data_IF_941471893956
#
_entry.id   IF_941471893956
#
_cell.length_a   1.000
_cell.length_b   1.000
_cell.length_c   1.000
_cell.angle_alpha   90.00
_cell.angle_beta   90.00
_cell.angle_gamma   90.00
#
_symmetry.space_group_name_H-M   'P 1'
#
loop_
_entity.id
_entity.type
_entity.pdbx_description
1 polymer ?
#
# COMPACT_ATOMS: atom_id res chain seq x y z
N UNK A 1 10.05 -17.96 16.83
CA UNK A 1 9.53 -16.75 15.70
C UNK A 1 10.62 -17.29 14.39
N UNK A 2 10.05 -19.17 13.76
CA UNK A 2 10.75 -19.32 12.88
C UNK A 2 10.35 -18.82 11.63
N UNK A 3 10.80 -17.42 11.34
CA UNK A 3 10.60 -16.90 10.02
C UNK A 3 12.30 -16.15 9.10
N UNK A 4 12.14 -17.13 7.88
CA UNK A 4 13.02 -16.47 7.55
C UNK A 4 13.03 -15.26 7.02
N UNK A 5 13.90 -14.08 7.09
CA UNK A 5 14.65 -13.16 7.08
C UNK A 5 14.21 -12.83 5.17
N UNK A 6 14.38 -13.73 4.66
CA UNK A 6 14.40 -13.54 3.40
C UNK A 6 13.08 -13.36 2.57
N UNK A 7 12.14 -13.92 3.22
CA UNK A 7 10.59 -14.40 3.09
C UNK A 7 10.06 -12.98 3.21
N UNK A 8 10.38 -12.43 4.59
CA UNK A 8 9.89 -11.30 5.18
C UNK A 8 10.11 -10.39 4.20
N UNK A 9 11.54 -10.00 3.35
CA UNK A 9 11.78 -8.91 2.20
C UNK A 9 11.53 -9.45 1.25
N UNK A 10 11.44 -10.64 0.76
CA UNK A 10 10.12 -10.54 -0.42
C UNK A 10 8.77 -10.42 -0.36
N UNK A 11 8.12 -10.83 0.62
CA UNK A 11 6.76 -10.02 0.85
C UNK A 11 6.67 -8.57 0.66
N UNK A 12 7.56 -8.22 1.41
CA UNK A 12 7.33 -6.59 1.40
C UNK A 12 7.81 -5.89 -0.06
N UNK A 13 8.76 -6.55 -0.72
CA UNK A 13 9.32 -6.36 -2.20
C UNK A 13 8.27 -6.31 -2.86
N UNK A 14 7.05 -7.26 -2.64
CA UNK A 14 5.94 -7.44 -3.51
C UNK A 14 5.01 -6.65 -2.84
N UNK A 15 4.68 -6.47 -1.84
CA UNK A 15 3.31 -6.09 -1.35
C UNK A 15 3.53 -4.56 -0.86
N UNK A 16 4.64 -3.87 -1.09
CA UNK A 16 5.32 -2.63 -0.17
C UNK A 16 5.68 -1.73 -1.55
N UNK A 17 7.03 -2.30 -2.22
CA UNK A 17 8.28 -1.44 -2.91
C UNK A 17 7.38 -1.15 -4.27
N UNK A 18 6.77 -2.47 -4.53
CA UNK A 18 5.79 -2.56 -6.02
C UNK A 18 4.49 -1.39 -5.84
N UNK A 19 4.56 -0.85 -5.21
CA UNK A 19 2.98 0.57 -4.93
C UNK A 19 3.86 1.57 -4.89
N UNK A 20 4.93 1.60 -4.39
CA UNK A 20 5.65 3.01 -3.94
C UNK A 20 6.21 3.21 -5.04
N UNK A 21 7.09 2.26 -5.91
CA UNK A 21 7.38 2.33 -7.06
C UNK A 21 6.42 2.48 -8.33
N UNK A 22 5.44 1.98 -8.37
CA UNK A 22 4.00 2.22 -9.45
C UNK A 22 3.64 3.71 -8.85
N UNK A 23 3.07 4.29 -7.66
CA UNK A 23 2.68 5.56 -8.00
C UNK A 23 4.17 6.52 -7.94
N UNK A 24 5.03 6.14 -7.75
CA UNK A 24 6.45 7.47 -8.22
C UNK A 24 6.61 7.30 -9.56
N UNK A 25 6.27 6.64 -10.24
CA UNK A 25 6.00 6.76 -11.75
C UNK A 25 4.43 7.76 -12.06
N UNK A 26 3.70 6.96 -11.21
CA UNK A 26 2.28 7.45 -11.71
C UNK A 26 2.13 9.33 -11.43
N UNK A 27 2.44 9.51 -10.24
CA UNK A 27 2.88 10.79 -10.04
C UNK A 27 3.44 11.88 -10.73
N UNK A 28 4.55 11.12 -11.53
CA UNK A 28 5.22 12.05 -12.27
C UNK A 28 3.87 12.42 -13.66
N UNK A 29 2.97 12.13 -14.12
CA UNK A 29 1.84 12.14 -14.81
C UNK A 29 1.16 12.74 -14.57
N UNK A 30 0.51 12.37 -13.17
CA UNK A 30 -0.72 12.76 -13.06
C UNK A 30 -0.38 14.15 -12.23
N UNK A 31 0.88 14.48 -11.71
CA UNK A 31 0.74 15.81 -10.79
C UNK A 31 1.01 16.94 -12.05
N UNK A 32 1.74 16.88 -13.55
CA UNK A 32 1.15 18.14 -13.76
C UNK A 32 -0.14 18.18 -14.79
N UNK A 33 -1.09 17.18 -14.81
CA UNK A 33 -2.12 17.47 -15.15
C UNK A 33 -3.30 17.80 -13.79
N UNK A 34 -3.18 17.80 -13.04
CA UNK A 34 -3.56 18.39 -11.57
C UNK A 34 -4.71 17.69 -11.48
N UNK A 35 -4.47 16.40 -11.75
CA UNK A 35 -5.81 15.29 -11.49
C UNK A 35 -5.50 13.57 -11.68
N UNK A 36 -6.05 12.98 -10.73
CA UNK A 36 -5.80 11.54 -10.80
C UNK A 36 -6.50 11.02 -9.57
N UNK A 37 -6.46 9.69 -9.85
CA UNK A 37 -7.32 8.28 -8.75
C UNK A 37 -6.16 7.44 -8.75
N UNK A 38 -5.44 6.88 -7.42
CA UNK A 38 -4.54 5.64 -7.32
C UNK A 38 -5.56 5.29 -5.99
N UNK A 39 -5.32 3.65 -6.37
CA UNK A 39 -6.06 2.84 -5.43
C UNK A 39 -5.63 1.16 -5.30
N UNK A 40 -5.11 1.42 -3.90
CA UNK A 40 -4.27 0.05 -3.24
C UNK A 40 -5.11 -0.78 -2.94
N UNK A 41 -4.70 -2.33 -3.19
CA UNK A 41 -5.27 -3.20 -2.38
C UNK A 41 -5.00 -3.61 -1.23
N UNK A 42 -5.45 -3.43 -0.38
CA UNK A 42 -5.19 -4.10 1.25
C UNK A 42 -5.81 -4.92 1.58
N UNK A 43 -6.00 -5.79 2.56
CA UNK A 43 -6.62 -6.61 3.00
C UNK A 43 -7.81 -6.24 4.39
N UNK A 44 -8.39 -6.91 5.19
CA UNK A 44 -8.85 -6.98 6.46
C UNK A 44 -7.77 -6.85 7.31
N UNK A 45 -7.32 -7.50 7.38
CA UNK A 45 -5.91 -7.79 8.04
C UNK A 45 -5.25 -6.36 8.22
N UNK A 46 -5.14 -5.54 7.78
CA UNK A 46 -4.74 -4.18 7.85
C UNK A 46 -5.02 -3.72 8.72
N UNK A 47 -6.20 -3.60 9.21
CA UNK A 47 -7.16 -3.14 10.33
C UNK A 47 -7.51 -4.64 11.75
N UNK A 48 -7.64 -5.39 11.45
CA UNK A 48 -7.61 -6.78 11.90
C UNK A 48 -6.55 -7.81 12.22
N UNK A 49 -6.74 -8.40 13.52
CA UNK A 49 -5.03 -9.25 13.61
C UNK A 49 -6.04 -11.09 13.59
N UNK A 50 -5.38 -11.91 12.49
CA UNK A 50 -6.22 -13.17 12.32
C UNK A 50 -5.45 -14.55 12.25
N UNK A 51 -4.39 -14.28 13.15
CA UNK A 51 -3.35 -15.51 12.74
C UNK A 51 -2.70 -15.76 11.46
N UNK A 52 -2.58 -14.68 10.49
CA UNK A 52 -2.08 -14.51 9.52
C UNK A 52 -0.69 -14.76 9.46
N UNK A 53 0.37 -14.95 8.45
CA UNK A 53 1.21 -14.73 8.69
C UNK A 53 2.21 -13.22 8.58
N UNK A 54 2.57 -13.46 9.71
CA UNK A 54 3.44 -11.98 10.23
C UNK A 54 3.53 -11.12 8.70
N UNK A 55 4.38 -11.82 8.19
CA UNK A 55 5.13 -10.84 6.70
C UNK A 55 4.24 -10.23 6.15
N UNK A 56 2.88 -10.72 5.69
CA UNK A 56 1.56 -10.50 5.09
C UNK A 56 1.04 -9.53 6.14
N UNK A 57 0.88 -9.86 7.07
CA UNK A 57 -0.25 -8.62 7.99
C UNK A 57 0.89 -7.21 8.16
N UNK A 58 2.12 -7.58 8.25
CA UNK A 58 2.85 -6.33 8.18
C UNK A 58 2.96 -5.94 6.95
N UNK A 59 2.73 -6.24 5.61
CA UNK A 59 2.98 -5.67 4.90
C UNK A 59 1.41 -4.59 4.22
N UNK A 60 0.56 -5.64 4.53
CA UNK A 60 -0.87 -4.37 4.36
C UNK A 60 -1.13 -3.37 5.12
N UNK A 61 -0.59 -3.66 6.98
CA UNK A 61 -0.33 -2.22 7.26
C UNK A 61 0.27 -1.30 7.04
N UNK A 62 1.39 -2.08 6.18
CA UNK A 62 2.20 -1.30 5.81
C UNK A 62 2.08 -0.23 4.36
N UNK A 63 1.11 -0.51 3.39
CA UNK A 63 0.14 -0.17 2.45
C UNK A 63 -0.43 0.91 3.01
N UNK A 64 -1.02 0.31 4.00
CA UNK A 64 -2.02 1.58 4.38
C UNK A 64 -1.76 2.92 4.97
N UNK A 65 -0.12 2.69 5.62
CA UNK A 65 0.47 3.64 5.94
C UNK A 65 1.12 4.51 5.24
N UNK A 66 1.34 3.63 3.80
CA UNK A 66 1.87 4.47 2.76
C UNK A 66 0.86 5.39 1.94
N UNK A 67 -0.26 4.59 1.75
CA UNK A 67 -1.27 5.34 1.30
C UNK A 67 -1.85 6.53 1.88
N UNK A 68 -2.06 6.73 3.25
CA UNK A 68 -2.17 7.54 4.21
C UNK A 68 -1.37 8.94 3.53
N UNK A 69 -0.01 8.46 3.65
CA UNK A 69 1.19 9.36 3.84
C UNK A 69 1.11 10.34 2.04
N UNK A 70 0.89 9.44 1.69
CA UNK A 70 0.67 9.59 0.11
C UNK A 70 -0.37 10.77 -0.80
N UNK A 71 -1.66 10.67 0.49
CA UNK A 71 -2.70 10.81 0.19
C UNK A 71 -2.58 12.57 0.62
N UNK A 72 -1.86 12.69 1.40
CA UNK A 72 -1.30 14.11 2.02
C UNK A 72 -0.54 15.15 1.26
N UNK A 73 0.47 14.21 0.17
CA UNK A 73 1.40 14.60 -0.89
C UNK A 73 0.58 14.94 -1.86
N UNK A 74 -0.03 13.74 -2.77
CA UNK A 74 -0.57 14.46 -3.70
C UNK A 74 -1.89 14.62 -4.12
N UNK A 75 -2.97 14.95 -2.36
CA UNK A 75 -3.67 15.73 -2.23
C UNK A 75 -3.79 17.06 -2.41
N UNK A 76 -2.53 17.77 -2.64
CA UNK A 76 -1.71 18.85 -2.95
C UNK A 76 -2.33 19.39 -4.30
N UNK A 77 -2.26 17.95 -5.28
CA UNK A 77 -1.80 18.32 -6.67
C UNK A 77 -3.57 17.54 -6.96
N UNK A 78 -4.27 17.61 -6.11
CA UNK A 78 -5.75 17.43 -7.09
C UNK A 78 -5.95 15.70 -7.09
N UNK A 79 -4.79 14.97 -6.50
CA UNK A 79 -4.78 13.44 -6.63
C UNK A 79 -5.49 12.92 -5.97
N UNK A 80 -6.20 11.71 -5.67
CA UNK A 80 -6.63 11.15 -4.33
C UNK A 80 -6.38 9.85 -4.74
N UNK A 81 -5.64 9.24 -3.16
CA UNK A 81 -5.04 7.71 -2.78
C UNK A 81 -5.98 7.39 -1.99
N UNK A 82 -6.21 6.08 -2.41
CA UNK A 82 -7.22 5.48 -1.47
C UNK A 82 -6.82 4.22 -1.41
N UNK A 83 -7.40 3.43 -0.71
CA UNK A 83 -7.46 1.60 -0.31
C UNK A 83 -8.75 1.14 -0.20
N UNK A 84 -8.61 -0.10 -0.87
CA UNK A 84 -10.15 -1.07 -0.59
C UNK A 84 -9.15 -2.23 0.05
N UNK A 85 -9.95 -2.60 1.37
CA UNK A 85 -9.72 -3.28 1.50
C UNK A 85 -10.84 -4.97 1.60
N UNK A 86 -10.84 -6.09 1.01
CA UNK A 86 -11.23 -7.09 0.61
C UNK A 86 -11.43 -7.77 2.01
N UNK A 87 -12.84 -8.45 2.82
CA UNK A 87 -13.15 -9.35 3.24
C UNK A 87 -13.62 -10.03 2.56
N UNK A 88 -13.81 -11.29 3.28
CA UNK A 88 -14.48 -12.31 2.51
C UNK A 88 -15.44 -12.52 3.08
N UNK A 89 -16.95 -12.33 2.35
CA UNK A 89 -18.29 -12.19 2.35
C UNK A 89 -19.01 -13.47 2.02
#
# INVERSE_FOLDING_TARGET
MALDPGEFKSVFKVNVFSYFYATKHAAKIMVPRKRGSIVFTASVVSATHVGLPHPYTASKHAVVGLMKNLCVELGKHGIKVNCVSSYRW
#
